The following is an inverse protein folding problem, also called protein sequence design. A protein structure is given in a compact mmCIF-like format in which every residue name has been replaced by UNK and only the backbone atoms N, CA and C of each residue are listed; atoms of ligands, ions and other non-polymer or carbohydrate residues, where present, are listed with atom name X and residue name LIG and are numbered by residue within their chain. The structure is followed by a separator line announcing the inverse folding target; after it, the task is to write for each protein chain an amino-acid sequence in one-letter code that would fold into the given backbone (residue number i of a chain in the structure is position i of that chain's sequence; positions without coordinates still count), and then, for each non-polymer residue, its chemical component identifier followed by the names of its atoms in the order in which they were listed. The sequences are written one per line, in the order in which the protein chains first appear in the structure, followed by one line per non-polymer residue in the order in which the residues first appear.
data_IF_478856232228
#
_entry.id   IF_478856232228
#
_cell.length_a   1.000
_cell.length_b   1.000
_cell.length_c   1.000
_cell.angle_alpha   90.00
_cell.angle_beta   90.00
_cell.angle_gamma   90.00
#
_symmetry.space_group_name_H-M   'P 1'
#
loop_
_entity.id
_entity.type
_entity.pdbx_description
1 polymer ?
#
# COMPACT_ATOMS: atom_id res chain seq x y z
N UNK A 1 -12.83 12.18 -13.36
CA UNK A 1 -12.39 11.42 -14.96
C UNK A 1 -10.87 10.43 -14.66
N UNK A 2 -11.11 9.44 -14.78
CA UNK A 2 -9.96 8.81 -13.99
C UNK A 2 -9.14 8.05 -14.91
N UNK A 3 -7.61 8.09 -14.28
CA UNK A 3 -6.55 7.46 -15.48
C UNK A 3 -6.01 5.94 -14.69
N UNK A 4 -5.76 5.32 -15.79
CA UNK A 4 -4.97 4.09 -15.18
C UNK A 4 -4.11 3.45 -15.89
N UNK A 5 -2.74 2.86 -15.17
CA UNK A 5 -1.58 2.47 -16.33
C UNK A 5 -1.61 0.97 -15.44
N UNK A 6 -0.52 0.37 -16.34
CA UNK A 6 0.12 -0.84 -15.71
C UNK A 6 2.07 -0.94 -15.89
N UNK A 7 1.57 -1.09 -14.00
CA UNK A 7 2.85 -1.19 -14.00
C UNK A 7 3.85 -2.15 -13.72
N UNK A 8 4.67 -2.67 -14.26
CA UNK A 8 5.65 -3.92 -14.19
C UNK A 8 6.56 -3.96 -12.86
N UNK A 9 6.27 -4.68 -12.05
CA UNK A 9 7.05 -5.14 -10.74
C UNK A 9 7.81 -6.54 -10.85
N UNK A 10 8.50 -6.55 -9.99
CA UNK A 10 9.29 -7.91 -9.48
C UNK A 10 8.36 -9.12 -9.12
N UNK A 11 7.12 -8.96 -8.60
CA UNK A 11 6.50 -9.68 -7.87
C UNK A 11 4.80 -10.07 -9.16
N UNK A 12 4.82 -9.32 -10.26
CA UNK A 12 3.77 -9.32 -11.04
C UNK A 12 3.32 -8.04 -11.34
N UNK A 13 2.50 -8.02 -12.50
CA UNK A 13 2.18 -6.43 -12.88
C UNK A 13 1.20 -6.08 -11.60
N UNK A 14 0.97 -4.87 -11.90
CA UNK A 14 0.24 -3.54 -11.21
C UNK A 14 -0.70 -3.36 -11.77
N UNK A 15 -1.56 -2.49 -11.37
CA UNK A 15 -3.01 -1.87 -11.86
C UNK A 15 -3.08 -0.62 -11.60
N UNK A 16 -2.35 0.46 -11.72
CA UNK A 16 -2.21 1.53 -10.59
C UNK A 16 -3.63 2.80 -11.13
N UNK A 17 -4.38 3.35 -10.59
CA UNK A 17 -5.65 3.89 -11.01
C UNK A 17 -5.38 5.02 -10.10
N UNK A 18 -5.30 6.44 -10.60
CA UNK A 18 -6.05 8.12 -10.01
C UNK A 18 -7.20 8.39 -10.98
N UNK A 19 -7.53 9.63 -10.19
CA UNK A 19 -8.68 10.37 -10.38
C UNK A 19 -8.04 11.63 -10.13
N UNK A 20 -8.50 12.87 -10.25
CA UNK A 20 -8.07 13.92 -10.05
C UNK A 20 -7.70 14.75 -8.93
N UNK A 21 -8.11 13.76 -7.79
CA UNK A 21 -8.37 13.94 -6.66
C UNK A 21 -6.53 13.01 -5.77
N UNK A 22 -6.23 12.24 -6.41
CA UNK A 22 -5.45 11.17 -6.43
C UNK A 22 -5.40 10.04 -6.65
N UNK A 23 -4.18 8.96 -6.47
CA UNK A 23 -4.55 7.40 -6.56
C UNK A 23 -5.26 6.69 -5.65
N UNK A 24 -6.16 6.28 -6.50
CA UNK A 24 -7.49 5.95 -5.84
C UNK A 24 -7.02 3.83 -5.65
N UNK A 25 -6.40 3.29 -6.73
CA UNK A 25 -6.04 2.32 -6.92
C UNK A 25 -4.33 1.74 -7.22
N UNK A 26 -3.79 0.83 -6.22
CA UNK A 26 -3.33 -0.04 -6.68
C UNK A 26 -3.25 -1.58 -6.51
N UNK A 27 -3.66 -2.50 -7.40
CA UNK A 27 -3.68 -3.58 -7.21
C UNK A 27 -2.85 -4.95 -8.17
N UNK A 28 -3.20 -6.16 -7.37
CA UNK A 28 -2.35 -7.13 -8.02
C UNK A 28 -2.51 -7.60 -9.31
N UNK A 29 -3.24 -6.87 -10.48
CA UNK A 29 -4.33 -7.78 -11.60
C UNK A 29 -3.79 -7.31 -13.06
N UNK A 30 -4.07 -7.44 -14.04
CA UNK A 30 -3.51 -7.58 -15.75
C UNK A 30 -4.63 -6.41 -15.85
N UNK A 31 -4.98 -5.62 -15.33
CA UNK A 31 -6.20 -4.38 -16.00
C UNK A 31 -5.20 -4.03 -17.14
N UNK A 32 -6.06 -3.78 -17.80
CA UNK A 32 -5.21 -3.06 -19.17
C UNK A 32 -4.98 -1.31 -18.97
N UNK A 33 -4.45 -0.71 -19.55
CA UNK A 33 -4.20 0.35 -19.40
C UNK A 33 -5.50 1.49 -20.21
N UNK A 34 -6.33 1.96 -19.76
CA UNK A 34 -7.37 3.21 -20.26
C UNK A 34 -6.92 4.50 -19.68
N UNK A 35 -6.57 5.11 -21.22
CA UNK A 35 -6.58 6.70 -20.78
C UNK A 35 -7.50 7.42 -21.69
N UNK A 36 -8.56 7.05 -21.82
CA UNK A 36 -9.90 7.98 -22.47
C UNK A 36 -10.00 9.19 -21.65
N UNK A 37 -9.85 10.23 -22.08
CA UNK A 37 -10.68 11.50 -21.23
C UNK A 37 -9.77 11.90 -20.32
N UNK A 38 -8.63 11.34 -20.07
CA UNK A 38 -8.12 11.56 -18.92
C UNK A 38 -7.99 13.17 -18.82
N UNK A 39 -7.29 13.43 -17.24
CA UNK A 39 -7.28 14.79 -17.00
C UNK A 39 -5.97 14.85 -16.80
N UNK A 40 -5.43 15.97 -16.76
CA UNK A 40 -3.93 16.17 -16.73
C UNK A 40 -3.69 16.04 -15.27
N UNK A 41 -4.23 16.58 -13.93
CA UNK A 41 -4.37 16.22 -12.82
C UNK A 41 -4.09 14.94 -12.68
N UNK A 42 -4.96 13.64 -12.86
CA UNK A 42 -5.23 12.27 -13.03
C UNK A 42 -3.76 11.74 -13.32
N UNK A 43 -3.01 12.20 -14.69
CA UNK A 43 -2.14 11.98 -15.09
C UNK A 43 -1.22 12.01 -14.09
N UNK A 44 -0.46 13.34 -13.87
CA UNK A 44 0.14 13.49 -12.62
C UNK A 44 0.30 12.71 -11.50
N UNK A 45 -1.22 12.12 -11.03
CA UNK A 45 -1.03 11.31 -9.93
C UNK A 45 -0.27 9.93 -10.56
N UNK A 46 -0.98 9.95 -11.43
CA UNK A 46 -0.23 8.55 -12.08
C UNK A 46 0.93 8.15 -12.20
N UNK A 47 1.74 9.20 -12.82
CA UNK A 47 2.86 9.71 -12.48
C UNK A 47 3.64 9.47 -11.27
N UNK A 48 3.16 10.46 -10.13
CA UNK A 48 3.81 10.18 -8.74
C UNK A 48 3.97 8.69 -8.48
N UNK A 49 2.72 8.11 -8.90
CA UNK A 49 2.45 6.94 -8.14
C UNK A 49 3.61 5.60 -8.92
N UNK A 50 4.01 5.76 -10.26
CA UNK A 50 4.86 5.00 -11.08
C UNK A 50 6.13 5.60 -10.66
N UNK A 51 6.61 7.02 -9.82
CA UNK A 51 7.89 6.93 -9.49
C UNK A 51 8.09 6.43 -8.21
N UNK A 52 7.12 6.61 -7.10
CA UNK A 52 6.82 5.99 -6.27
C UNK A 52 7.40 4.41 -5.82
N UNK A 53 6.53 4.08 -6.89
CA UNK A 53 6.72 2.10 -6.99
C UNK A 53 8.00 2.28 -7.39
N UNK A 54 8.91 2.72 -8.62
CA UNK A 54 10.37 2.48 -8.80
C UNK A 54 11.05 2.46 -7.74
N UNK A 55 10.95 3.91 -6.63
CA UNK A 55 11.52 4.15 -5.83
C UNK A 55 11.16 2.69 -4.41
N UNK A 56 10.04 1.90 -4.32
CA UNK A 56 10.22 1.66 -3.75
C UNK A 56 10.76 0.40 -3.91
N UNK A 57 10.63 -0.28 -5.03
CA UNK A 57 11.69 -1.90 -5.98
C UNK A 57 12.98 -1.38 -6.40
N UNK A 58 13.29 -0.23 -6.00
CA UNK A 58 15.10 -0.04 -5.62
C UNK A 58 15.58 0.04 -4.93
N UNK A 59 14.24 -0.35 -3.63
CA UNK A 59 14.79 -0.23 -2.35
C UNK A 59 15.04 0.84 -1.14
N UNK A 60 14.30 2.33 -1.99
CA UNK A 60 14.24 3.43 -1.05
C UNK A 60 12.60 3.60 -1.26
N UNK A 61 12.73 4.42 0.38
CA UNK A 61 11.50 4.67 1.15
C UNK A 61 10.51 5.47 0.10
N UNK A 62 9.64 5.38 -0.80
CA UNK A 62 9.00 5.72 -1.72
C UNK A 62 8.27 6.79 -1.32
N UNK A 63 8.02 8.11 -2.05
CA UNK A 63 7.57 9.58 -1.47
C UNK A 63 5.89 9.15 -1.88
N UNK A 64 5.42 9.77 -0.86
CA UNK A 64 3.70 8.92 -0.94
C UNK A 64 3.42 10.23 -1.85
N UNK A 65 2.93 9.47 -2.81
CA UNK A 65 2.07 10.97 -3.97
C UNK A 65 0.52 11.35 -2.90
N UNK A 66 -0.16 11.83 -3.61
CA UNK A 66 -1.58 12.39 -3.15
C UNK A 66 -2.52 10.84 -3.19
N UNK A 67 -3.31 10.78 -2.60
CA UNK A 67 -4.15 9.70 -2.27
C UNK A 67 -5.97 10.09 -2.71
N UNK A 68 -6.22 9.43 -2.92
CA UNK A 68 -7.86 9.32 -3.08
C UNK A 68 -8.31 8.23 -2.33
N UNK A 69 -8.59 8.05 -1.39
CA UNK A 69 -8.80 6.74 -0.74
C UNK A 69 -10.42 6.67 -0.24
N UNK A 70 -10.86 5.62 -0.78
CA UNK A 70 -12.17 5.71 -0.77
C UNK A 70 -12.80 4.49 -0.08
N UNK A 71 -13.41 5.04 1.27
CA UNK A 71 -14.40 3.79 1.99
C UNK A 71 -14.84 4.29 3.28
N UNK A 72 -15.33 3.21 4.08
CA UNK A 72 -15.87 3.91 5.11
C UNK A 72 -15.00 4.74 6.40
N UNK A 73 -15.88 5.30 6.92
CA UNK A 73 -14.27 6.04 8.40
C UNK A 73 -14.06 5.30 8.78
N UNK A 74 -14.33 4.04 9.59
CA UNK A 74 -13.22 2.97 10.41
C UNK A 74 -12.09 2.83 9.58
N UNK A 75 -12.80 1.99 7.60
CA UNK A 75 -11.75 1.94 7.05
C UNK A 75 -10.53 3.03 6.83
N UNK A 76 -11.24 4.21 6.36
CA UNK A 76 -9.85 5.45 6.17
C UNK A 76 -9.07 5.21 7.86
N UNK A 77 -9.68 5.42 8.96
CA UNK A 77 -8.93 5.57 10.29
C UNK A 77 -8.19 4.19 10.42
N UNK A 78 -8.23 3.29 10.07
CA UNK A 78 -7.75 1.75 9.54
C UNK A 78 -5.97 2.49 8.69
N UNK A 79 -6.44 2.52 7.38
CA UNK A 79 -5.59 3.28 6.69
C UNK A 79 -4.77 4.05 6.93
N UNK A 80 -5.24 5.23 7.42
CA UNK A 80 -4.33 6.28 8.13
C UNK A 80 -3.12 5.93 8.99
N UNK A 81 -3.67 4.44 9.96
CA UNK A 81 -2.72 4.45 11.20
C UNK A 81 -1.63 3.38 10.07
N UNK A 82 -1.84 2.41 8.88
CA UNK A 82 -0.60 1.72 8.27
C UNK A 82 0.36 2.85 7.59
N UNK A 83 -0.24 3.95 7.06
CA UNK A 83 0.80 4.94 6.46
C UNK A 83 1.83 5.54 7.68
N UNK A 84 1.40 5.18 8.65
CA UNK A 84 2.10 5.45 10.32
C UNK A 84 3.23 4.32 10.36
N UNK A 85 3.13 3.64 9.72
CA UNK A 85 4.17 2.45 9.81
C UNK A 85 5.66 2.32 8.81
N UNK A 86 6.33 2.65 9.79
CA UNK A 86 7.83 2.67 8.87
C UNK A 86 7.97 1.77 7.88
N UNK A 87 9.12 2.37 7.18
CA UNK A 87 9.69 1.06 6.12
C UNK A 87 10.58 0.19 7.05
N UNK A 88 10.08 -1.04 7.02
CA UNK A 88 11.23 -2.16 7.63
C UNK A 88 10.47 -2.71 8.59
N UNK A 89 9.17 -1.66 9.08
CA UNK A 89 9.04 -1.91 10.69
C UNK A 89 7.46 -2.65 10.22
N UNK A 90 7.16 -4.09 11.43
CA UNK A 90 5.88 -3.96 10.97
C UNK A 90 5.11 -3.74 12.53
N UNK A 91 3.37 -3.84 12.38
CA UNK A 91 2.65 -3.65 13.82
C UNK A 91 1.97 -4.94 13.60
N UNK A 92 1.31 -5.37 14.69
CA UNK A 92 0.32 -6.60 14.58
C UNK A 92 -1.36 -6.48 14.15
N UNK A 93 -2.51 -7.02 14.28
CA UNK A 93 -3.53 -6.30 13.72
C UNK A 93 -4.32 -5.90 15.50
N UNK A 94 -3.89 -6.36 16.56
CA UNK A 94 -3.85 -6.20 17.42
C UNK A 94 -3.33 -4.76 18.04
N UNK A 95 -2.24 -4.31 18.15
CA UNK A 95 -1.64 -2.96 18.03
C UNK A 95 -2.76 -2.00 17.23
N UNK A 96 -2.46 -1.92 16.00
CA UNK A 96 -3.35 -1.31 15.23
C UNK A 96 -4.91 -0.98 16.09
N UNK A 97 -5.77 -2.30 16.63
CA UNK A 97 -6.69 -2.03 17.28
C UNK A 97 -6.67 -1.61 18.37
N UNK A 98 -5.49 -1.29 19.21
CA UNK A 98 -5.35 -1.02 20.40
C UNK A 98 -5.39 0.95 19.98
N UNK A 99 -4.32 1.28 19.04
CA UNK A 99 -4.98 2.34 18.54
C UNK A 99 -6.06 3.31 18.71
N UNK A 100 -6.70 2.94 17.15
CA UNK A 100 -8.08 3.28 17.12
C UNK A 100 -8.74 2.87 18.17
N UNK A 101 -8.92 2.12 19.36
CA UNK A 101 -10.05 1.78 19.86
C UNK A 101 -11.17 0.31 19.22
N UNK A 102 -10.42 -0.51 18.40
CA UNK A 102 -11.45 -1.54 18.03
C UNK A 102 -10.88 -3.06 18.23
N UNK A 103 -11.60 -3.70 17.91
CA UNK A 103 -10.65 -5.43 17.31
C UNK A 103 -9.87 -5.75 16.17
N UNK A 104 -9.19 -6.62 16.38
CA UNK A 104 -8.41 -6.86 15.91
C UNK A 104 -8.97 -7.62 14.82
N UNK A 105 -9.82 -8.24 14.85
CA UNK A 105 -10.99 -9.02 13.18
C UNK A 105 -11.41 -7.39 12.56
N UNK A 106 -11.48 -6.58 13.34
CA UNK A 106 -12.43 -5.59 12.37
C UNK A 106 -10.95 -4.74 11.55
N UNK A 107 -9.94 -4.88 12.29
CA UNK A 107 -8.96 -3.94 12.16
C UNK A 107 -8.22 -4.71 10.63
N UNK A 108 -8.36 -6.39 10.60
CA UNK A 108 -8.35 -7.06 9.54
C UNK A 108 -8.82 -7.25 8.59
N UNK A 109 -10.18 -7.15 8.43
CA UNK A 109 -11.17 -7.02 7.36
C UNK A 109 -10.57 -5.74 6.46
N UNK A 110 -10.60 -4.32 7.19
CA UNK A 110 -10.46 -2.73 6.67
C UNK A 110 -9.45 -3.21 5.98
N UNK A 111 -7.90 -3.61 6.74
CA UNK A 111 -6.48 -4.40 6.09
C UNK A 111 -6.46 -4.83 4.65
N UNK A 112 -7.63 -5.90 4.94
CA UNK A 112 -7.65 -6.39 3.69
C UNK A 112 -8.62 -5.77 2.56
N UNK A 113 -9.08 -4.61 2.96
CA UNK A 113 -10.01 -3.93 1.98
C UNK A 113 -9.02 -2.58 1.35
N UNK A 114 -7.80 -2.49 1.62
CA UNK A 114 -6.62 -1.41 1.30
C UNK A 114 -6.94 -1.15 0.05
N UNK A 115 -6.96 -0.28 -0.89
CA UNK A 115 -7.56 -0.02 -2.30
C UNK A 115 -5.99 0.05 -2.63
N UNK A 116 -4.99 0.47 -2.31
CA UNK A 116 -3.83 1.26 -2.97
C UNK A 116 -2.35 0.25 -2.20
N UNK A 117 -2.27 -0.41 -2.08
CA UNK A 117 -1.60 -2.14 -2.43
C UNK A 117 -0.14 -1.18 -2.15
N UNK A 118 0.65 -1.56 -1.44
CA UNK A 118 2.23 -1.19 -1.41
C UNK A 118 2.47 0.15 -0.90
N UNK A 119 1.89 1.52 -1.46
CA UNK A 119 1.79 2.67 -0.68
C UNK A 119 1.34 2.89 0.35
N UNK A 120 -0.22 2.23 0.75
CA UNK A 120 -0.51 2.04 2.08
C UNK A 120 -0.19 0.26 2.25
N UNK A 121 0.62 0.38 3.44
CA UNK A 121 1.59 -0.54 3.18
C UNK A 121 0.97 -1.56 4.11
N UNK A 122 -0.31 -2.28 3.66
CA UNK A 122 -1.46 -3.09 4.44
C UNK A 122 -0.46 -4.76 4.98
N UNK A 123 0.80 -4.54 3.99
CA UNK A 123 1.23 -5.76 4.06
C UNK A 123 2.55 -5.83 5.03
N UNK A 124 2.34 -4.82 6.10
CA UNK A 124 3.23 -4.34 7.66
C UNK A 124 2.31 -4.98 8.51
N UNK A 125 1.21 -5.11 8.70
CA UNK A 125 0.38 -5.81 9.43
C UNK A 125 0.47 -7.16 9.53
N UNK A 126 1.16 -7.69 11.01
CA UNK A 126 1.32 -8.93 10.80
C UNK A 126 0.61 -9.87 12.32
N UNK A 127 0.19 -11.14 12.08
CA UNK A 127 -0.33 -11.83 13.34
C UNK A 127 0.33 -11.70 14.27
N UNK A 128 -0.31 -11.74 15.83
CA UNK A 128 0.72 -11.37 17.04
C UNK A 128 1.80 -12.27 17.05
N UNK A 129 1.33 -13.84 17.10
CA UNK A 129 2.47 -14.97 16.84
C UNK A 129 3.69 -15.00 16.00
N UNK A 130 4.04 -13.64 15.25
CA UNK A 130 4.65 -13.74 14.40
C UNK A 130 4.18 -14.59 13.02
N UNK A 131 3.14 -14.45 12.49
CA UNK A 131 2.81 -15.30 11.02
C UNK A 131 2.55 -14.02 10.40
N UNK A 132 2.52 -14.66 9.04
CA UNK A 132 2.20 -13.29 7.82
C UNK A 132 0.82 -12.77 8.11
N UNK A 133 -0.18 -13.66 8.40
CA UNK A 133 -1.35 -12.90 8.48
C UNK A 133 -2.03 -12.86 6.99
N UNK A 134 -3.39 -12.38 6.69
CA UNK A 134 -3.50 -12.42 5.50
C UNK A 134 -3.18 -11.35 4.45
N UNK A 135 -3.51 -11.62 3.23
CA UNK A 135 -2.71 -10.56 2.27
C UNK A 135 -3.78 -10.71 0.79
N UNK A 136 -4.41 -9.75 0.73
CA UNK A 136 -4.98 -9.43 -0.61
C UNK A 136 -3.92 -10.02 -1.91
N UNK A 137 -2.96 -9.78 -2.20
CA UNK A 137 -2.03 -10.34 -2.96
C UNK A 137 -1.32 -11.43 -2.94
N UNK A 138 -1.27 -12.26 -1.95
CA UNK A 138 -1.14 -13.70 -1.48
C UNK A 138 -0.04 -13.45 -0.55
N UNK A 139 0.04 -14.55 0.26
CA UNK A 139 1.55 -15.06 1.20
C UNK A 139 2.62 -14.17 0.68
N UNK A 140 2.64 -15.23 -0.32
CA UNK A 140 4.24 -14.97 -1.49
C UNK A 140 4.69 -13.66 -1.09
N UNK A 141 3.71 -13.05 -2.21
CA UNK A 141 3.80 -11.30 -2.19
C UNK A 141 3.97 -10.58 -1.27
N UNK A 142 3.44 -10.95 0.17
CA UNK A 142 3.46 -10.33 1.85
C UNK A 142 4.74 -10.43 1.88
N UNK A 143 5.23 -12.10 2.04
CA UNK A 143 6.71 -12.19 2.56
C UNK A 143 7.76 -11.43 1.41
N UNK A 144 7.64 -11.28 0.40
CA UNK A 144 8.31 -10.50 -0.60
C UNK A 144 8.92 -9.30 -0.43
N UNK A 145 7.36 -8.60 0.22
CA UNK A 145 7.35 -7.05 0.49
C UNK A 145 8.21 -6.71 1.37
N UNK A 146 8.05 -7.89 2.56
CA UNK A 146 8.73 -8.11 3.69
C UNK A 146 10.30 -8.38 3.87
N UNK A 147 10.63 -8.59 3.03
CA UNK A 147 12.15 -9.18 2.98
C UNK A 147 12.54 -7.72 2.44
N UNK A 148 12.00 -7.67 1.14
CA UNK A 148 12.72 -6.55 0.45
C UNK A 148 13.03 -5.64 1.57
N UNK A 149 12.06 -4.70 2.71
CA UNK A 149 12.06 -3.90 3.19
C UNK A 149 13.42 -3.82 4.28
N UNK A 150 13.05 -4.94 4.36
CA UNK A 150 14.09 -5.93 5.83
C UNK A 150 15.27 -5.57 5.36
N UNK A 151 16.03 -6.20 3.90
CA UNK A 151 17.33 -6.14 3.10
C UNK A 151 17.52 -4.53 2.73
N UNK A 152 16.60 -3.59 2.69
CA UNK A 152 16.75 -2.09 2.65
C UNK A 152 16.78 -1.76 3.53
N UNK A 153 16.59 -1.87 4.96
CA UNK A 153 16.54 -1.14 5.98
C UNK A 153 17.52 0.17 6.08
N UNK A 154 17.38 0.93 6.52
CA UNK A 154 18.31 1.81 6.93
C UNK A 154 19.10 1.63 8.12
N UNK A 155 20.26 2.31 7.95
CA UNK A 155 21.87 1.37 8.77
C UNK A 155 20.90 1.63 10.46
N UNK A 156 21.01 0.50 11.29
CA UNK A 156 20.13 0.69 12.48
C UNK A 156 21.04 2.44 13.37
N UNK A 157 20.40 3.30 13.38
CA UNK A 157 20.96 5.30 13.98
C UNK A 157 21.94 3.93 15.38
N UNK A 158 23.01 5.11 15.74
CA UNK A 158 23.25 4.80 16.90
C UNK A 158 22.46 5.59 17.79
N UNK A 159 22.08 4.54 19.05
CA UNK A 159 21.69 5.04 20.10
C UNK A 159 21.98 6.70 20.72
#
# INVERSE_FOLDING_TARGET
MTARLRYRSPIGPLTVEASDEGVFGISFSAGGAAHRGVSAQARAHLESAERALAEYFAGRPPPLPALDLRGTPFQQAVWRVLLEIPWGEVRTYGDIARQIGSGARAVGGANHQNPVAILVPCHRVVAVNGGLGGYGGGTERKRWLLAHEAAHAPALRPP
#
